data_IF_097253665529
#
_entry.id   IF_097253665529
#
_cell.length_a   1.000
_cell.length_b   1.000
_cell.length_c   1.000
_cell.angle_alpha   90.00
_cell.angle_beta   90.00
_cell.angle_gamma   90.00
#
_symmetry.space_group_name_H-M   'P 1'
#
loop_
_entity.id
_entity.type
_entity.pdbx_description
1 polymer ?
#
# COMPACT_ATOMS: atom_id res chain seq x y z
N UNK A 1 -36.56 -18.80 2.79
CA UNK A 1 -34.95 -19.45 2.88
C UNK A 1 -33.89 -18.43 3.97
N UNK A 2 -33.83 -18.25 4.85
CA UNK A 2 -33.41 -17.04 5.38
C UNK A 2 -33.09 -17.48 6.34
N UNK A 3 -33.47 -19.31 7.36
CA UNK A 3 -32.59 -19.34 8.34
C UNK A 3 -31.48 -20.46 8.57
N UNK A 4 -31.14 -21.09 7.69
CA UNK A 4 -30.29 -22.42 7.63
C UNK A 4 -29.10 -22.48 7.70
N UNK A 5 -28.60 -21.31 7.74
CA UNK A 5 -26.98 -20.60 8.00
C UNK A 5 -26.28 -20.62 9.52
N UNK A 6 -27.57 -20.66 10.43
CA UNK A 6 -27.16 -20.38 11.60
C UNK A 6 -26.66 -21.82 12.34
N UNK A 7 -26.98 -22.98 11.78
CA UNK A 7 -26.57 -24.16 12.41
C UNK A 7 -25.31 -24.90 12.50
N UNK A 8 -24.88 -24.34 11.46
CA UNK A 8 -23.01 -24.83 11.30
C UNK A 8 -21.85 -24.21 11.82
N UNK A 9 -21.96 -23.78 12.81
CA UNK A 9 -20.82 -23.55 13.54
C UNK A 9 -20.00 -24.80 14.24
N UNK A 10 -18.86 -25.21 13.31
CA UNK A 10 -17.95 -26.15 13.33
C UNK A 10 -17.91 -26.95 14.08
N UNK A 11 -18.55 -28.17 13.29
CA UNK A 11 -17.66 -29.91 13.38
C UNK A 11 -16.90 -29.90 12.73
N UNK A 12 -15.53 -29.93 13.32
CA UNK A 12 -14.11 -30.47 12.36
C UNK A 12 -14.60 -31.84 12.57
N UNK A 13 -14.42 -32.73 11.39
CA UNK A 13 -14.27 -34.09 10.55
C UNK A 13 -12.95 -34.06 10.62
N UNK A 14 -12.74 -35.35 12.18
CA UNK A 14 -11.31 -35.95 11.78
C UNK A 14 -11.09 -36.47 10.65
N UNK A 15 -11.72 -37.06 9.80
CA UNK A 15 -11.08 -38.40 8.91
C UNK A 15 -11.51 -37.00 7.29
N UNK A 16 -12.07 -35.98 7.08
CA UNK A 16 -11.76 -35.04 6.36
C UNK A 16 -10.75 -34.53 6.23
N UNK A 17 -10.09 -34.56 4.90
CA UNK A 17 -9.05 -33.35 4.30
C UNK A 17 -9.36 -31.79 5.03
N UNK A 18 -8.92 -31.15 5.50
CA UNK A 18 -9.20 -29.90 6.65
C UNK A 18 -9.42 -28.81 5.42
N UNK A 19 -10.54 -29.05 4.61
CA UNK A 19 -10.73 -27.39 3.64
C UNK A 19 -11.09 -26.36 4.62
N UNK A 20 -10.39 -25.53 4.56
CA UNK A 20 -10.18 -23.81 5.13
C UNK A 20 -11.78 -24.03 4.83
N UNK A 21 -12.82 -23.16 6.12
CA UNK A 21 -13.73 -22.70 5.60
C UNK A 21 -13.93 -21.18 5.06
N UNK A 22 -12.97 -20.85 4.76
CA UNK A 22 -12.35 -19.62 4.25
C UNK A 22 -12.17 -20.04 2.64
N UNK A 23 -11.71 -21.19 2.44
CA UNK A 23 -11.46 -21.59 0.96
C UNK A 23 -12.55 -22.05 0.55
N UNK A 24 -14.03 -22.69 1.26
CA UNK A 24 -15.08 -22.64 0.79
C UNK A 24 -16.05 -21.72 0.22
N UNK A 25 -16.06 -20.67 1.94
CA UNK A 25 -16.56 -19.42 1.33
C UNK A 25 -15.82 -18.58 -0.51
N UNK A 26 -14.50 -18.75 -0.39
CA UNK A 26 -13.97 -18.06 -1.15
C UNK A 26 -14.67 -18.67 -2.56
N UNK A 27 -14.62 -19.61 -2.76
CA UNK A 27 -14.96 -20.76 -3.52
C UNK A 27 -16.26 -20.49 -4.55
N UNK A 28 -17.36 -20.67 -3.19
CA UNK A 28 -18.47 -20.11 -3.94
C UNK A 28 -19.02 -18.53 -4.31
N UNK A 29 -18.00 -17.88 -3.57
CA UNK A 29 -17.89 -16.32 -3.91
C UNK A 29 -16.83 -15.55 -5.14
N UNK A 30 -16.43 -16.93 -5.77
CA UNK A 30 -15.10 -16.66 -7.24
C UNK A 30 -14.11 -16.30 -6.30
N UNK A 31 -13.63 -15.60 -5.30
CA UNK A 31 -12.59 -15.16 -4.57
C UNK A 31 -11.59 -16.74 -4.09
N UNK A 32 -10.54 -15.91 -3.56
CA UNK A 32 -9.43 -16.94 -3.07
C UNK A 32 -9.97 -17.21 -1.19
N UNK A 33 -9.83 -17.95 -0.31
CA UNK A 33 -9.88 -17.98 1.29
C UNK A 33 -8.59 -17.36 1.19
N UNK A 34 -7.65 -16.33 0.98
CA UNK A 34 -6.84 -15.58 1.47
C UNK A 34 -7.46 -14.52 1.36
N UNK A 35 -8.31 -14.01 0.04
CA UNK A 35 -9.03 -12.88 -0.19
C UNK A 35 -10.16 -12.60 1.45
N UNK A 36 -10.52 -13.51 1.44
CA UNK A 36 -11.82 -13.65 2.54
C UNK A 36 -11.18 -13.70 3.64
N UNK A 37 -10.34 -13.96 4.21
CA UNK A 37 -9.02 -14.10 5.58
C UNK A 37 -9.11 -12.16 6.21
N UNK A 38 -8.72 -11.95 4.35
CA UNK A 38 -8.35 -10.24 4.35
C UNK A 38 -9.82 -9.65 4.70
N UNK A 39 -10.84 -9.94 4.17
CA UNK A 39 -12.14 -9.14 4.68
C UNK A 39 -12.39 -9.26 5.92
N UNK A 40 -12.45 -10.81 6.83
CA UNK A 40 -12.47 -10.97 8.07
C UNK A 40 -11.56 -10.28 8.70
N UNK A 41 -9.95 -10.23 8.51
CA UNK A 41 -9.45 -9.32 9.62
C UNK A 41 -9.94 -7.54 9.10
N UNK A 42 -10.53 -7.10 8.50
CA UNK A 42 -10.65 -5.45 8.44
C UNK A 42 -11.68 -5.51 9.78
N UNK A 43 -12.14 -6.37 10.10
CA UNK A 43 -13.30 -6.06 11.61
C UNK A 43 -12.21 -6.23 12.84
N UNK A 44 -11.06 -6.00 12.40
CA UNK A 44 -10.05 -5.78 13.35
C UNK A 44 -9.87 -3.98 13.80
N UNK A 45 -10.39 -3.35 12.53
CA UNK A 45 -9.89 -1.67 12.59
C UNK A 45 -10.61 -1.44 13.39
N UNK A 46 -10.45 -0.33 14.20
CA UNK A 46 -12.05 0.60 14.63
C UNK A 46 -12.82 0.83 13.82
N UNK A 47 -13.60 1.45 14.17
CA UNK A 47 -14.88 2.31 13.45
C UNK A 47 -14.81 3.10 12.67
N UNK A 48 -13.34 3.94 13.03
CA UNK A 48 -13.39 5.14 12.34
C UNK A 48 -12.34 4.91 11.07
N UNK A 49 -11.73 3.46 11.22
CA UNK A 49 -10.59 4.00 10.28
C UNK A 49 -11.27 2.56 9.07
N UNK A 50 -12.03 2.09 9.60
CA UNK A 50 -13.37 1.32 8.65
C UNK A 50 -14.22 2.27 8.00
N UNK A 51 -14.66 3.41 8.33
CA UNK A 51 -15.19 4.36 7.79
C UNK A 51 -14.16 4.75 6.48
N UNK A 52 -13.14 5.44 7.29
CA UNK A 52 -11.79 5.64 6.35
C UNK A 52 -11.86 4.70 5.10
N UNK A 53 -11.76 3.37 5.61
CA UNK A 53 -11.66 2.81 4.14
C UNK A 53 -12.81 2.52 3.31
N UNK A 54 -13.99 2.91 3.74
CA UNK A 54 -15.05 3.05 2.91
C UNK A 54 -15.78 4.08 1.88
N UNK A 55 -14.96 5.23 2.92
CA UNK A 55 -14.96 6.74 2.22
C UNK A 55 -13.91 6.76 0.89
N UNK A 56 -12.98 5.44 0.76
CA UNK A 56 -11.80 5.48 0.04
C UNK A 56 -10.63 6.62 0.22
N UNK A 57 -10.91 6.79 1.73
CA UNK A 57 -9.64 8.07 1.94
C UNK A 57 -8.44 7.08 2.28
N UNK A 58 -8.53 5.67 2.73
CA UNK A 58 -7.93 4.91 3.15
C UNK A 58 -7.87 3.63 2.12
N UNK A 59 -6.67 2.85 1.25
CA UNK A 59 -7.36 1.73 0.12
C UNK A 59 -7.13 0.53 0.96
N UNK A 60 -7.99 -0.99 0.47
CA UNK A 60 -8.05 -2.17 1.01
C UNK A 60 -6.48 -2.25 1.42
N UNK A 61 -5.61 -2.40 0.99
CA UNK A 61 -4.71 -2.99 1.36
C UNK A 61 -3.60 -2.54 2.48
N UNK A 62 -3.92 -1.05 2.59
CA UNK A 62 -3.47 -0.37 4.08
C UNK A 62 -4.25 -0.79 4.99
N UNK A 63 -5.35 -0.26 4.57
CA UNK A 63 -6.87 -1.14 5.66
C UNK A 63 -6.44 -2.26 5.96
N UNK A 64 -5.87 -3.37 5.33
CA UNK A 64 -5.70 -4.96 6.05
C UNK A 64 -4.18 -4.16 7.33
N UNK A 65 -3.16 -3.68 6.48
CA UNK A 65 -2.02 -3.53 6.76
C UNK A 65 -2.22 -2.90 8.36
N UNK A 66 -3.28 -2.24 8.64
CA UNK A 66 -3.48 -1.39 9.94
C UNK A 66 -4.14 -2.14 11.03
N UNK A 67 -4.71 -3.56 10.21
CA UNK A 67 -5.24 -4.09 11.59
C UNK A 67 -4.24 -5.09 12.00
N UNK A 68 -3.06 -4.61 11.94
CA UNK A 68 -1.79 -5.26 12.65
C UNK A 68 -2.00 -4.42 13.88
N UNK A 69 -1.91 -3.32 14.05
CA UNK A 69 -1.95 -2.30 14.97
C UNK A 69 -3.00 -2.48 16.01
N UNK A 70 -2.44 -1.94 17.52
CA UNK A 70 -3.33 -1.96 18.66
C UNK A 70 -4.17 -0.86 18.03
N UNK A 71 -5.30 -0.79 19.42
CA UNK A 71 -6.41 0.06 19.32
C UNK A 71 -5.95 1.45 19.49
N UNK A 72 -4.72 1.57 20.30
CA UNK A 72 -4.39 3.03 20.71
C UNK A 72 -3.41 3.10 19.46
N UNK A 73 -2.58 2.70 18.90
CA UNK A 73 -1.53 3.04 17.66
C UNK A 73 -2.51 3.31 16.24
N UNK A 74 -3.44 2.82 16.30
CA UNK A 74 -4.86 2.59 15.32
C UNK A 74 -5.24 4.27 15.18
N UNK A 75 -5.78 4.45 16.70
CA UNK A 75 -6.38 5.59 16.93
C UNK A 75 -5.17 7.03 16.98
N UNK A 76 -3.94 7.02 17.06
CA UNK A 76 -3.31 7.75 16.43
C UNK A 76 -3.39 7.70 15.15
N UNK A 77 -3.27 7.33 14.62
CA UNK A 77 -3.20 6.97 12.99
C UNK A 77 -4.32 7.72 12.43
N UNK A 78 -5.57 7.27 12.68
CA UNK A 78 -6.56 7.99 11.99
C UNK A 78 -6.81 9.61 12.79
N UNK A 79 -6.16 10.10 13.90
CA UNK A 79 -6.02 11.12 14.00
C UNK A 79 -5.35 12.11 13.09
N UNK A 80 -3.59 11.16 12.87
CA UNK A 80 -3.06 11.98 12.17
C UNK A 80 -3.92 11.91 10.43
N UNK A 81 -4.50 11.41 10.25
CA UNK A 81 -5.22 11.08 8.80
C UNK A 81 -6.43 12.31 8.99
N UNK A 82 -7.17 12.84 10.08
CA UNK A 82 -8.02 13.63 10.42
C UNK A 82 -7.58 14.94 10.17
N UNK A 83 -6.25 14.73 10.91
CA UNK A 83 -5.77 16.53 11.00
C UNK A 83 -5.04 17.31 9.85
N UNK A 84 -5.05 15.86 8.47
CA UNK A 84 -4.96 16.51 6.98
C UNK A 84 -3.48 15.99 6.48
N UNK A 85 -2.75 14.84 7.12
CA UNK A 85 -1.78 14.12 6.54
C UNK A 85 -2.67 13.54 4.84
N UNK A 86 -1.35 13.27 3.99
CA UNK A 86 -1.79 13.34 2.92
C UNK A 86 -2.34 11.87 2.80
N UNK A 87 -2.77 11.40 2.02
CA UNK A 87 -3.54 9.78 1.36
C UNK A 87 -2.23 8.48 1.82
N UNK A 88 -2.43 7.70 2.94
CA UNK A 88 -1.87 6.76 3.49
C UNK A 88 -1.28 5.38 2.42
N UNK A 89 -0.05 5.78 2.35
CA UNK A 89 0.33 5.14 1.30
C UNK A 89 0.90 3.39 1.60
N UNK A 90 0.97 1.97 0.50
CA UNK A 90 1.27 0.66 1.43
C UNK A 90 2.76 1.09 2.28
N UNK A 91 4.10 2.00 1.52
CA UNK A 91 5.19 2.17 2.15
C UNK A 91 5.25 2.55 3.63
N UNK A 92 4.23 3.47 4.13
CA UNK A 92 4.00 4.27 5.15
C UNK A 92 3.16 3.50 5.93
N UNK A 93 2.22 2.21 5.49
CA UNK A 93 1.34 1.34 6.36
C UNK A 93 2.85 0.29 6.89
N UNK A 94 4.02 -0.04 5.95
CA UNK A 94 4.40 -1.05 5.94
C UNK A 94 5.42 -0.16 7.23
N UNK A 95 6.08 0.73 7.17
CA UNK A 95 6.45 1.61 8.05
C UNK A 95 5.84 1.36 9.77
N UNK A 96 4.72 1.73 9.82
CA UNK A 96 3.86 1.83 11.06
C UNK A 96 3.96 0.63 11.59
N UNK A 97 3.75 -0.50 11.04
CA UNK A 97 3.62 -1.82 11.15
C UNK A 97 5.51 -2.48 11.86
N UNK A 98 6.30 -2.03 11.19
CA UNK A 98 7.73 -2.39 11.74
C UNK A 98 8.01 -1.62 13.05
N UNK A 99 7.33 -0.34 13.04
CA UNK A 99 7.51 0.55 14.60
C UNK A 99 6.80 -0.29 15.38
N UNK A 100 5.57 -0.83 15.57
CA UNK A 100 4.86 -1.38 16.19
C UNK A 100 5.35 -3.13 16.51
N UNK A 101 5.42 -3.63 15.50
CA UNK A 101 6.20 -5.36 15.82
C UNK A 101 7.91 -5.07 16.76
N UNK A 102 8.16 -3.76 16.45
CA UNK A 102 9.77 -3.06 17.50
C UNK A 102 9.01 -3.10 18.53
N UNK A 103 7.39 -2.50 19.15
CA UNK A 103 7.77 -2.03 20.08
C UNK A 103 7.80 -0.47 19.90
N UNK A 104 8.20 0.42 19.24
CA UNK A 104 8.30 1.44 18.96
C UNK A 104 7.82 2.72 18.70
N UNK A 105 6.75 2.18 18.05
CA UNK A 105 5.71 3.30 17.62
C UNK A 105 4.74 3.79 18.84
N UNK A 106 5.18 5.20 18.28
CA UNK A 106 4.55 6.38 19.38
C UNK A 106 3.64 7.67 18.27
N UNK A 107 2.47 8.19 18.99
CA UNK A 107 2.31 8.90 18.00
C UNK A 107 2.94 10.21 17.23
N UNK A 108 3.75 10.50 17.61
CA UNK A 108 5.05 11.25 17.24
C UNK A 108 5.47 10.29 15.89
N UNK A 109 5.92 9.31 16.24
CA UNK A 109 6.46 8.61 14.92
C UNK A 109 5.34 8.30 14.33
N UNK A 110 4.33 8.43 14.36
CA UNK A 110 3.24 8.18 13.19
C UNK A 110 2.90 9.38 12.41
N UNK A 111 2.93 10.68 13.15
CA UNK A 111 2.98 12.17 12.83
C UNK A 111 4.45 12.11 11.72
N UNK A 112 5.28 11.64 12.24
CA UNK A 112 6.14 11.50 11.06
C UNK A 112 6.06 10.70 9.73
N UNK A 113 5.82 9.37 10.51
CA UNK A 113 5.52 8.56 9.06
C UNK A 113 4.47 8.90 8.25
N UNK A 114 3.36 9.58 8.44
CA UNK A 114 2.30 9.94 7.51
C UNK A 114 2.68 11.23 7.01
N UNK A 115 3.54 12.50 7.81
CA UNK A 115 3.79 13.90 7.12
C UNK A 115 5.13 13.50 6.48
N UNK A 116 5.92 12.67 5.97
CA UNK A 116 6.66 12.52 5.52
C UNK A 116 6.67 12.83 3.98
N UNK A 117 6.80 14.50 3.92
CA UNK A 117 7.00 14.50 2.21
C UNK A 117 7.91 13.93 1.38
N UNK A 118 6.97 13.14 0.40
CA UNK A 118 7.63 12.73 -0.72
C UNK A 118 8.91 13.44 -1.34
N UNK A 119 10.11 13.30 -1.33
CA UNK A 119 10.80 13.84 -2.09
C UNK A 119 10.76 13.07 -3.25
N UNK A 120 10.83 14.16 -3.93
CA UNK A 120 10.29 13.29 -5.58
C UNK A 120 11.64 13.65 -5.84
N UNK A 121 12.16 12.12 -6.05
CA UNK A 121 13.46 11.92 -6.67
C UNK A 121 12.87 11.90 -8.07
N UNK A 122 12.69 12.97 -8.65
CA UNK A 122 12.05 13.46 -9.54
C UNK A 122 12.92 12.23 -10.62
N UNK A 123 12.18 11.09 -11.40
CA UNK A 123 12.93 10.48 -12.32
C UNK A 123 12.68 11.47 -13.14
N UNK A 124 13.66 11.75 -13.82
CA UNK A 124 13.28 12.53 -15.59
C UNK A 124 14.01 11.42 -16.23
N UNK A 125 12.73 10.85 -17.19
CA UNK A 125 12.86 10.01 -17.92
C UNK A 125 12.89 11.08 -19.84
N UNK A 126 14.35 10.90 -20.10
CA UNK A 126 13.76 11.32 -21.50
C UNK A 126 13.64 9.95 -22.51
N UNK A 127 12.71 10.23 -22.93
CA UNK A 127 12.51 8.78 -23.83
C UNK A 127 12.83 9.40 -24.86
N UNK A 128 13.32 8.17 -26.07
CA UNK A 128 13.98 8.10 -27.18
C UNK A 128 13.33 8.89 -28.33
N UNK A 129 11.57 8.54 -28.26
CA UNK A 129 10.73 9.38 -29.12
C UNK A 129 11.11 10.88 -28.79
N UNK A 130 11.39 11.52 -28.10
CA UNK A 130 11.55 13.07 -27.15
C UNK A 130 12.89 13.20 -27.57
N UNK A 131 13.90 12.49 -27.48
CA UNK A 131 15.41 13.06 -27.67
C UNK A 131 15.40 12.75 -29.38
N UNK A 132 15.04 11.98 -30.26
CA UNK A 132 15.10 11.85 -31.72
C UNK A 132 15.10 12.56 -32.46
N UNK A 133 14.28 13.53 -31.79
CA UNK A 133 13.84 14.96 -32.78
C UNK A 133 15.03 16.31 -33.11
N UNK A 134 15.94 16.15 -31.91
CA UNK A 134 17.60 16.84 -31.68
C UNK A 134 18.54 16.47 -32.51
N UNK A 135 18.70 14.94 -32.81
CA UNK A 135 19.75 14.31 -33.24
C UNK A 135 19.22 13.82 -34.85
N UNK A 136 20.70 13.96 -35.48
CA UNK A 136 20.36 13.24 -36.96
C UNK A 136 19.46 11.76 -36.95
N UNK A 137 19.17 11.43 -38.28
CA UNK A 137 18.84 9.73 -37.86
C UNK A 137 19.54 8.64 -38.03
N UNK A 138 21.11 9.23 -38.46
CA UNK A 138 22.35 8.42 -38.34
C UNK A 138 22.92 8.13 -37.36
N UNK A 139 22.43 9.37 -36.06
CA UNK A 139 23.06 8.62 -35.00
C UNK A 139 22.82 7.86 -34.54
N UNK A 140 23.71 6.94 -33.41
CA UNK A 140 23.08 5.42 -32.81
C UNK A 140 22.72 5.86 -31.11
N UNK A 141 22.67 5.21 -30.59
CA UNK A 141 22.35 5.41 -28.86
C UNK A 141 23.37 6.09 -28.17
N UNK A 142 24.66 5.46 -28.61
CA UNK A 142 25.81 6.08 -27.72
C UNK A 142 26.23 6.69 -27.87
N UNK A 143 26.22 7.44 -29.48
CA UNK A 143 26.81 9.26 -29.93
C UNK A 143 25.55 9.78 -29.35
N UNK A 144 24.15 9.84 -29.37
CA UNK A 144 23.07 10.55 -28.77
C UNK A 144 22.95 10.46 -26.83
N UNK A 145 23.97 9.39 -26.59
CA UNK A 145 23.94 9.72 -25.42
C UNK A 145 25.19 10.79 -24.78
N UNK A 146 26.53 10.53 -25.38
CA UNK A 146 27.69 11.13 -25.37
C UNK A 146 27.63 12.74 -25.82
N UNK A 147 26.38 13.01 -26.39
CA UNK A 147 26.56 14.07 -27.00
C UNK A 147 25.44 15.23 -25.93
N UNK A 148 24.40 14.18 -25.23
CA UNK A 148 24.03 15.00 -23.97
C UNK A 148 24.51 15.32 -23.11
N UNK A 149 25.68 14.39 -22.62
CA UNK A 149 26.33 14.38 -21.43
C UNK A 149 27.45 15.14 -21.71
N UNK A 150 27.65 15.81 -22.99
CA UNK A 150 28.55 17.05 -23.10
C UNK A 150 28.31 17.99 -22.88
N UNK A 151 26.68 18.58 -23.21
CA UNK A 151 25.83 19.26 -23.36
C UNK A 151 25.56 19.99 -21.67
N UNK A 152 24.90 18.54 -21.10
CA UNK A 152 25.07 18.66 -19.51
C UNK A 152 26.49 19.05 -18.79
N UNK A 153 27.50 18.89 -19.34
CA UNK A 153 28.80 18.92 -18.54
C UNK A 153 28.99 20.57 -18.80
N UNK A 154 28.68 20.93 -19.84
CA UNK A 154 29.08 22.39 -20.34
C UNK A 154 28.42 23.00 -19.87
N UNK A 155 27.16 23.16 -19.68
CA UNK A 155 25.96 23.89 -19.27
C UNK A 155 26.09 24.36 -17.38
N UNK A 156 26.95 22.96 -16.93
CA UNK A 156 27.68 22.54 -15.35
C UNK A 156 28.78 23.41 -15.57
N UNK A 157 29.74 23.67 -16.34
CA UNK A 157 30.62 24.27 -15.97
C UNK A 157 30.25 26.01 -16.72
N UNK A 158 28.89 25.99 -17.15
CA UNK A 158 28.70 27.80 -17.08
C UNK A 158 27.65 28.33 -15.65
N UNK A 159 27.51 27.10 -15.04
CA UNK A 159 26.75 27.48 -13.69
C UNK A 159 28.01 27.87 -12.65
#
# INVERSE_FOLDING_TARGET
MKMDAVKHQGIKDENAASVDSADLVGQAAGDSGRTVQRYIRLTCLIPELLKLLDEGKINFTVGVSLTYLSETEQIWVKDCIVSGASSVTGSMATKLKQYSDEGNLTELAVQLILNEKKTETGKVTLTEKKIRKYFPKEYNREQIEQVIYELLDNWKKSQ
#
